data_IF_502682359196
#
_entry.id   IF_502682359196
#
_cell.length_a   1.000
_cell.length_b   1.000
_cell.length_c   1.000
_cell.angle_alpha   90.00
_cell.angle_beta   90.00
_cell.angle_gamma   90.00
#
_symmetry.space_group_name_H-M   'P 1'
#
loop_
_entity.id
_entity.type
_entity.pdbx_description
1 polymer ?
#
# COMPACT_ATOMS: atom_id res chain seq x y z
N UNK A 1 -23.65 1.22 22.43
CA UNK A 1 -22.47 1.55 22.97
C UNK A 1 -21.77 0.29 21.92
N UNK A 2 -22.41 -0.42 21.48
CA UNK A 2 -21.99 -1.82 20.36
C UNK A 2 -21.15 -0.89 19.45
N UNK A 3 -21.96 -0.43 18.54
CA UNK A 3 -21.49 0.05 17.51
C UNK A 3 -20.14 0.86 17.70
N UNK A 4 -19.82 1.95 19.00
CA UNK A 4 -18.45 2.42 19.34
C UNK A 4 -17.58 1.56 19.48
N UNK A 5 -17.72 0.58 20.14
CA UNK A 5 -16.96 -0.46 20.31
C UNK A 5 -16.61 -1.04 18.70
N UNK A 6 -17.25 -1.13 18.24
CA UNK A 6 -16.83 -1.67 16.61
C UNK A 6 -16.38 -0.64 15.97
N UNK A 7 -16.61 0.38 16.14
CA UNK A 7 -15.74 1.73 15.49
C UNK A 7 -14.43 2.06 15.98
N UNK A 8 -14.46 1.58 17.14
CA UNK A 8 -12.84 1.66 17.75
C UNK A 8 -12.16 0.70 17.46
N UNK A 9 -12.60 -0.60 17.58
CA UNK A 9 -11.61 -2.11 17.29
C UNK A 9 -11.48 -1.46 15.22
N UNK A 10 -12.19 -1.33 14.62
CA UNK A 10 -11.87 -1.33 13.33
C UNK A 10 -10.97 -0.28 13.33
N UNK A 11 -10.64 0.50 13.97
CA UNK A 11 -9.67 2.30 13.21
C UNK A 11 -8.47 1.51 14.60
N UNK A 12 -8.74 0.67 15.49
CA UNK A 12 -7.09 0.22 15.88
C UNK A 12 -6.76 -0.84 14.90
N UNK A 13 -7.05 -1.92 14.22
CA UNK A 13 -7.03 -2.65 13.65
C UNK A 13 -6.89 -2.45 12.06
N UNK A 14 -7.28 -1.55 11.45
CA UNK A 14 -7.18 -0.84 10.14
C UNK A 14 -6.02 -0.91 9.69
N UNK A 15 -5.31 -1.47 8.79
CA UNK A 15 -4.22 -1.17 8.42
C UNK A 15 -4.07 0.13 7.37
N UNK A 16 -3.36 0.96 7.23
CA UNK A 16 -3.21 1.83 6.67
C UNK A 16 -2.27 2.30 5.52
N UNK A 17 -3.09 2.63 4.33
CA UNK A 17 -2.05 2.52 3.24
C UNK A 17 -2.20 3.89 2.68
N UNK A 18 -1.22 4.16 2.14
CA UNK A 18 -0.50 5.58 1.93
C UNK A 18 -0.96 5.13 -0.42
N UNK A 19 -2.17 6.15 -0.82
CA UNK A 19 -1.97 6.30 -1.72
C UNK A 19 -1.52 7.50 -2.68
N UNK A 20 -0.71 7.38 -3.28
CA UNK A 20 -0.20 8.50 -4.26
C UNK A 20 0.10 8.38 -5.50
N UNK A 21 -0.76 9.41 -6.09
CA UNK A 21 -1.34 9.43 -7.71
C UNK A 21 -1.60 10.73 -7.75
N UNK A 22 -1.10 11.53 -8.66
CA UNK A 22 -1.34 13.02 -9.23
C UNK A 22 -2.68 12.77 -9.82
N UNK A 23 -3.59 12.25 -10.27
CA UNK A 23 -4.95 12.26 -10.86
C UNK A 23 -5.85 12.04 -9.37
N UNK A 24 -6.61 13.36 -9.55
CA UNK A 24 -7.91 13.20 -8.07
C UNK A 24 -8.59 12.21 -7.75
N UNK A 25 -9.39 12.10 -9.16
CA UNK A 25 -10.58 11.14 -9.33
C UNK A 25 -10.01 9.79 -8.84
N UNK A 26 -8.73 9.37 -9.55
CA UNK A 26 -8.40 8.12 -9.35
C UNK A 26 -7.65 7.57 -7.80
N UNK A 27 -7.54 8.80 -7.31
CA UNK A 27 -6.89 9.16 -5.63
C UNK A 27 -7.63 8.69 -4.66
N UNK A 28 -9.07 9.60 -5.13
CA UNK A 28 -10.11 9.08 -4.41
C UNK A 28 -10.86 8.09 -4.71
N UNK A 29 -10.89 7.63 -5.81
CA UNK A 29 -11.74 6.05 -6.26
C UNK A 29 -10.72 5.14 -5.14
N UNK A 30 -9.86 5.48 -5.57
CA UNK A 30 -8.43 4.31 -4.56
C UNK A 30 -9.21 4.30 -3.20
N UNK A 31 -9.00 5.55 -2.44
CA UNK A 31 -9.34 5.25 -1.42
C UNK A 31 -10.60 4.51 -0.95
N UNK A 32 -11.66 5.46 -1.83
CA UNK A 32 -12.98 4.45 -1.25
C UNK A 32 -13.28 3.37 -1.12
N UNK A 33 -12.30 2.68 -2.08
CA UNK A 33 -12.33 1.17 -2.69
C UNK A 33 -11.65 0.67 -1.25
N UNK A 34 -10.66 1.16 -0.84
CA UNK A 34 -9.93 1.01 -0.32
C UNK A 34 -10.39 0.94 1.67
N UNK A 35 -11.29 2.22 1.69
CA UNK A 35 -11.89 2.44 2.95
C UNK A 35 -13.09 1.04 2.94
N UNK A 36 -13.65 0.77 1.70
CA UNK A 36 -14.96 -0.04 1.66
C UNK A 36 -14.20 -1.55 2.01
N UNK A 37 -12.58 -1.92 1.78
CA UNK A 37 -12.03 -3.07 2.25
C UNK A 37 -11.78 -3.21 3.75
N UNK A 38 -11.93 -1.80 4.39
CA UNK A 38 -11.74 -1.98 5.33
C UNK A 38 -10.09 -1.43 6.17
N UNK A 39 -9.60 -1.02 4.97
CA UNK A 39 -8.22 0.33 5.23
C UNK A 39 -8.33 1.11 6.08
N UNK A 40 -7.09 1.95 6.03
CA UNK A 40 -7.49 3.60 6.56
C UNK A 40 -6.30 3.79 5.26
N UNK A 41 -6.94 5.06 4.19
CA UNK A 41 -6.27 5.56 3.14
C UNK A 41 -5.74 6.93 3.85
N UNK A 42 -4.30 7.44 3.33
CA UNK A 42 -3.73 8.59 3.55
C UNK A 42 -3.62 8.72 1.98
N UNK A 43 -3.83 9.75 1.79
CA UNK A 43 -3.67 10.35 -0.09
C UNK A 43 -2.42 11.40 0.17
N UNK A 44 -2.09 11.29 -0.96
CA UNK A 44 -1.43 12.22 -1.61
C UNK A 44 -1.01 12.71 -2.78
N UNK A 45 -0.86 14.30 -3.33
CA UNK A 45 -1.40 13.92 -4.72
C UNK A 45 0.02 14.20 -5.39
N UNK A 46 1.47 14.08 -4.64
CA UNK A 46 2.55 14.04 -5.34
C UNK A 46 3.36 13.36 -4.18
N UNK A 47 4.69 12.48 -5.00
CA UNK A 47 5.79 12.06 -4.03
C UNK A 47 6.02 12.76 -3.04
N UNK A 48 6.45 13.79 -2.82
CA UNK A 48 7.19 14.73 -2.15
C UNK A 48 5.68 14.91 -0.88
N UNK A 49 4.46 14.86 -1.08
CA UNK A 49 3.76 14.64 -0.17
C UNK A 49 3.71 13.36 0.82
N UNK A 50 3.85 12.24 -0.03
CA UNK A 50 4.42 11.19 -0.04
C UNK A 50 5.35 10.41 1.32
N UNK A 51 6.76 11.41 0.80
CA UNK A 51 7.41 11.29 1.52
C UNK A 51 7.16 11.62 2.84
N UNK A 52 6.82 13.12 2.66
CA UNK A 52 6.31 13.89 4.42
C UNK A 52 5.36 13.10 4.85
N UNK A 53 4.67 12.05 4.00
CA UNK A 53 3.28 11.13 5.09
C UNK A 53 4.11 9.92 5.67
N UNK A 54 5.51 9.57 5.02
CA UNK A 54 5.92 8.55 5.42
C UNK A 54 6.93 8.65 6.36
N UNK A 55 7.54 10.00 6.70
CA UNK A 55 8.44 10.27 7.56
C UNK A 55 7.69 11.11 9.00
N UNK A 56 6.24 11.26 8.74
CA UNK A 56 5.55 11.30 9.47
C UNK A 56 4.89 9.98 10.68
N UNK A 57 4.64 9.47 9.78
CA UNK A 57 4.04 8.17 10.07
C UNK A 57 5.02 6.72 10.04
N UNK A 58 6.20 7.02 10.29
CA UNK A 58 6.69 5.50 9.56
C UNK A 58 6.40 4.44 9.96
N UNK A 59 5.38 4.07 11.07
CA UNK A 59 5.08 2.73 11.51
C UNK A 59 3.74 2.80 11.38
N UNK A 60 3.23 3.64 10.71
CA UNK A 60 1.69 3.76 11.16
C UNK A 60 0.96 3.83 9.50
N UNK A 61 1.90 3.94 8.39
CA UNK A 61 2.00 3.29 6.98
C UNK A 61 2.24 1.85 6.77
N UNK A 62 1.21 0.93 6.67
CA UNK A 62 1.62 0.08 6.57
C UNK A 62 1.76 -0.87 4.89
N UNK A 63 1.01 -0.13 4.21
CA UNK A 63 1.29 -0.43 2.53
C UNK A 63 1.04 0.79 2.11
N UNK A 64 1.76 0.65 0.81
CA UNK A 64 1.82 1.93 -0.44
C UNK A 64 1.14 1.23 -1.78
N UNK A 65 0.06 2.38 -2.53
CA UNK A 65 0.05 2.14 -3.79
C UNK A 65 0.69 3.56 -4.15
N UNK A 66 1.17 3.44 -5.46
CA UNK A 66 1.63 4.53 -5.97
C UNK A 66 1.45 4.76 -7.59
N UNK A 67 1.48 5.89 -8.15
CA UNK A 67 1.52 5.80 -9.47
C UNK A 67 2.92 5.80 -9.65
N UNK A 68 3.82 5.29 -10.65
CA UNK A 68 5.11 4.68 -11.02
C UNK A 68 5.32 6.13 -11.11
N UNK A 69 4.42 7.01 -12.12
CA UNK A 69 5.41 8.20 -12.82
C UNK A 69 4.31 9.56 -12.18
N UNK A 70 4.88 10.00 -11.13
CA UNK A 70 4.26 11.24 -10.55
C UNK A 70 5.04 12.41 -10.83
N UNK A 71 4.44 13.53 -11.33
CA UNK A 71 5.32 14.63 -11.27
C UNK A 71 6.35 15.60 -10.40
N UNK A 72 7.25 16.37 -10.63
CA UNK A 72 8.39 16.67 -9.34
C UNK A 72 9.64 15.64 -9.37
N UNK A 73 9.96 16.17 -8.35
CA UNK A 73 11.24 15.59 -8.12
C UNK A 73 11.29 13.96 -7.53
N UNK A 74 10.31 13.91 -6.98
CA UNK A 74 10.06 12.34 -6.22
C UNK A 74 8.90 11.48 -6.86
N UNK A 75 9.29 10.67 -7.95
CA UNK A 75 8.17 9.76 -8.57
C UNK A 75 7.94 8.61 -7.67
N UNK A 76 7.16 7.40 -8.02
CA UNK A 76 6.96 6.60 -7.36
C UNK A 76 7.63 5.28 -7.07
N UNK A 77 9.23 5.41 -7.89
CA UNK A 77 10.00 4.45 -7.50
C UNK A 77 11.24 5.27 -6.32
N UNK A 78 11.08 6.39 -6.21
CA UNK A 78 11.61 7.13 -5.03
C UNK A 78 10.73 6.78 -4.22
N UNK A 79 9.06 6.95 -3.86
CA UNK A 79 8.49 7.28 -2.93
C UNK A 79 8.65 5.73 -2.52
N UNK A 80 8.60 4.46 -3.45
CA UNK A 80 8.94 3.02 -2.88
C UNK A 80 10.18 2.91 -1.76
N UNK A 81 11.26 3.59 -2.46
CA UNK A 81 12.59 3.26 -1.89
C UNK A 81 12.35 4.09 -0.36
N UNK A 82 11.82 5.01 -0.25
CA UNK A 82 11.40 5.54 1.10
C UNK A 82 10.50 4.49 2.15
N UNK A 83 9.49 3.54 1.35
CA UNK A 83 8.64 3.30 2.10
C UNK A 83 9.69 1.70 2.19
N UNK A 84 10.34 0.87 1.49
CA UNK A 84 10.66 0.26 2.17
C UNK A 84 11.87 0.40 3.17
N UNK A 85 12.36 1.49 3.46
CA UNK A 85 13.28 1.36 4.35
C UNK A 85 12.40 1.72 5.90
N UNK A 86 11.42 1.05 6.02
CA UNK A 86 10.32 1.09 7.12
C UNK A 86 10.23 -0.56 7.27
N UNK A 87 9.88 -0.83 6.03
CA UNK A 87 9.21 -2.36 5.63
C UNK A 87 9.76 -2.86 4.00
N UNK A 88 10.77 -3.32 4.70
CA UNK A 88 12.05 -3.99 3.62
C UNK A 88 11.96 -4.96 2.76
N UNK A 89 10.43 -5.79 3.39
CA UNK A 89 10.28 -6.74 2.58
C UNK A 89 8.63 -6.84 2.41
N UNK A 90 7.94 -5.50 2.55
CA UNK A 90 6.93 -5.23 1.80
C UNK A 90 6.53 -5.24 0.17
N UNK A 91 5.68 -5.80 -0.57
CA UNK A 91 5.84 -5.12 -1.75
C UNK A 91 4.95 -3.96 -1.99
N UNK A 92 5.12 -3.14 -3.04
CA UNK A 92 4.51 -2.41 -3.11
C UNK A 92 3.62 -1.89 -4.56
N UNK A 93 2.64 -1.64 -4.73
CA UNK A 93 1.69 -1.84 -5.37
C UNK A 93 2.13 -0.33 -6.52
N UNK A 94 1.85 -0.78 -7.57
CA UNK A 94 2.31 0.52 -8.27
C UNK A 94 1.24 0.75 -10.08
N UNK A 95 1.07 1.57 -10.29
CA UNK A 95 0.31 2.28 -10.94
C UNK A 95 1.12 2.74 -12.43
N UNK A 96 1.44 1.43 -13.40
CA UNK A 96 2.30 1.84 -14.71
C UNK A 96 1.79 1.97 -15.77
N UNK A 97 1.40 2.83 -16.66
CA UNK A 97 1.31 2.70 -18.03
C UNK A 97 1.94 1.37 -18.82
N UNK A 98 1.01 0.75 -19.96
CA UNK A 98 1.00 -0.32 -20.55
C UNK A 98 2.37 -0.35 -21.02
N UNK A 99 2.51 0.49 -21.86
CA UNK A 99 3.70 1.11 -22.16
C UNK A 99 4.87 0.39 -21.16
N UNK A 100 5.11 0.81 -20.43
CA UNK A 100 6.31 0.27 -19.17
C UNK A 100 6.13 -0.77 -18.75
N UNK A 101 5.04 -1.54 -18.87
CA UNK A 101 4.93 -3.21 -18.54
C UNK A 101 6.54 -3.82 -17.81
N UNK A 102 7.48 -3.59 -19.36
CA UNK A 102 8.33 -4.47 -19.58
C UNK A 102 9.16 -3.33 -17.98
N UNK A 103 8.79 -3.07 -17.06
CA UNK A 103 9.74 -2.33 -16.20
C UNK A 103 9.16 -3.13 -14.62
N UNK A 104 9.50 -3.84 -14.61
CA UNK A 104 9.23 -4.69 -13.33
C UNK A 104 9.80 -4.20 -12.38
N UNK A 105 9.17 -4.17 -11.07
CA UNK A 105 9.68 -3.24 -10.10
C UNK A 105 10.19 -4.44 -9.00
N UNK A 106 11.58 -4.29 -8.27
CA UNK A 106 12.10 -5.60 -8.09
C UNK A 106 11.42 -6.50 -6.55
N UNK A 107 10.42 -4.92 -5.83
CA UNK A 107 9.40 -5.53 -4.98
C UNK A 107 8.30 -4.99 -4.83
N UNK A 108 7.75 -5.40 -5.93
CA UNK A 108 6.09 -4.75 -6.34
C UNK A 108 5.19 -5.54 -7.04
N UNK A 109 4.16 -4.88 -7.34
CA UNK A 109 3.17 -5.63 -8.07
C UNK A 109 2.48 -4.11 -9.09
N UNK A 110 2.46 -4.52 -10.19
CA UNK A 110 2.36 -3.64 -11.40
C UNK A 110 1.02 -3.82 -11.75
N UNK A 111 0.25 -2.80 -11.97
CA UNK A 111 -0.54 -2.45 -12.40
C UNK A 111 -1.03 -1.54 -13.32
N UNK A 112 -1.86 -1.93 -14.73
CA UNK A 112 -1.39 -1.10 -15.54
C UNK A 112 -2.47 0.13 -15.45
N UNK A 113 -2.42 1.12 -15.65
CA UNK A 113 -3.25 2.31 -15.51
C UNK A 113 -4.16 2.02 -16.80
N UNK A 114 -5.35 2.27 -16.63
CA UNK A 114 -5.74 3.36 -15.50
C UNK A 114 -5.76 2.20 -14.35
N UNK A 115 -5.86 2.04 -13.38
CA UNK A 115 -5.89 1.06 -12.04
C UNK A 115 -7.43 0.80 -11.46
N UNK A 116 -7.83 -0.53 -11.45
CA UNK A 116 -9.15 -0.24 -11.16
C UNK A 116 -9.36 -0.45 -9.18
N UNK A 117 -9.75 0.93 -9.33
CA UNK A 117 -9.67 0.85 -7.86
C UNK A 117 -10.00 -0.45 -6.64
N UNK A 118 -11.12 -1.41 -7.14
CA UNK A 118 -11.60 -2.46 -6.51
C UNK A 118 -10.30 -3.73 -6.85
N UNK A 119 -9.94 -3.42 -7.76
CA UNK A 119 -8.12 -4.31 -8.27
C UNK A 119 -7.70 -4.25 -7.23
N UNK A 120 -7.05 -3.11 -6.59
CA UNK A 120 -5.98 -2.19 -5.69
C UNK A 120 -6.61 -3.19 -4.64
N UNK A 121 -7.64 -2.26 -4.17
CA UNK A 121 -8.20 -3.16 -2.46
C UNK A 121 -8.01 -4.89 -2.90
N UNK A 122 -8.33 -5.53 -3.57
CA UNK A 122 -8.22 -7.02 -3.87
C UNK A 122 -6.76 -7.37 -3.27
N UNK A 123 -6.12 -6.77 -4.49
CA UNK A 123 -4.63 -7.33 -4.15
C UNK A 123 -4.21 -6.97 -2.57
N UNK A 124 -4.61 -5.72 -2.04
CA UNK A 124 -4.13 -5.15 -0.95
C UNK A 124 -4.80 -6.58 0.25
N UNK A 125 -6.05 -6.65 0.23
CA UNK A 125 -6.72 -8.01 0.92
C UNK A 125 -5.89 -8.81 0.94
N UNK A 126 -5.86 -9.79 -0.12
CA UNK A 126 -4.68 -10.88 -0.50
C UNK A 126 -3.30 -10.35 -0.11
N UNK A 127 -2.12 -9.63 0.29
CA UNK A 127 -1.38 -9.22 0.94
C UNK A 127 -1.45 -9.37 2.51
N UNK A 128 -2.58 -8.54 2.82
CA UNK A 128 -2.74 -8.13 4.24
C UNK A 128 -3.08 -9.90 5.28
N UNK A 129 -3.67 -10.76 4.52
CA UNK A 129 -3.84 -11.69 4.60
C UNK A 129 -2.82 -12.84 5.35
N UNK A 130 -1.97 -12.87 4.06
CA UNK A 130 -0.42 -13.66 3.66
C UNK A 130 0.08 -12.82 4.88
N UNK A 131 0.10 -12.02 5.07
CA UNK A 131 0.74 -11.06 6.67
C UNK A 131 0.29 -11.89 7.90
N UNK A 132 -0.88 -11.28 7.78
CA UNK A 132 -1.34 -12.25 9.29
C UNK A 132 -1.17 -13.34 9.15
N UNK A 133 -1.60 -14.72 8.32
CA UNK A 133 -1.06 -15.50 8.69
C UNK A 133 0.04 -15.99 9.18
N UNK A 134 1.30 -15.50 8.47
CA UNK A 134 2.39 -15.11 8.48
C UNK A 134 2.51 -15.08 10.38
N UNK A 135 2.26 -13.94 11.15
CA UNK A 135 1.97 -13.68 11.97
C UNK A 135 1.63 -13.87 12.98
N UNK A 136 0.39 -15.18 12.37
CA UNK A 136 -0.23 -16.12 13.29
C UNK A 136 1.00 -17.36 13.36
N UNK A 137 1.79 -17.97 12.72
CA UNK A 137 2.49 -19.10 12.35
C UNK A 137 3.78 -18.75 12.88
N UNK A 138 4.00 -17.26 13.31
CA UNK A 138 5.39 -16.77 13.22
C UNK A 138 6.94 -17.54 13.78
N UNK A 139 6.27 -18.73 14.57
CA UNK A 139 7.12 -20.24 14.72
C UNK A 139 7.60 -20.58 13.32
N UNK A 140 6.00 -21.39 13.29
CA UNK A 140 6.30 -22.11 11.75
C UNK A 140 6.92 -21.52 10.59
N UNK A 141 6.50 -20.09 10.31
CA UNK A 141 6.95 -19.41 9.47
C UNK A 141 8.50 -19.33 9.41
N UNK A 142 9.15 -19.06 10.63
CA UNK A 142 10.55 -18.92 10.37
C UNK A 142 10.89 -20.33 9.92
N UNK A 143 10.69 -21.51 10.35
CA UNK A 143 11.57 -22.27 10.34
C UNK A 143 11.05 -22.77 8.70
N UNK A 144 10.11 -22.47 8.45
CA UNK A 144 9.92 -22.68 6.52
C UNK A 144 10.85 -21.37 5.68
N UNK A 145 11.04 -20.53 6.43
CA UNK A 145 12.00 -19.59 6.27
C UNK A 145 13.26 -19.37 5.75
N UNK A 146 13.93 -20.34 7.27
CA UNK A 146 14.80 -21.47 6.77
C UNK A 146 15.27 -22.54 5.85
N UNK A 147 14.33 -23.32 6.05
CA UNK A 147 14.28 -24.45 4.72
C UNK A 147 13.94 -23.82 3.43
N UNK A 148 13.54 -23.03 3.07
CA UNK A 148 13.37 -22.65 1.56
C UNK A 148 14.33 -21.70 1.40
#
# INVERSE_FOLDING_TARGET
MAWLTGLTNKAESSERVLVADDDPETRESVGEALEQAGFDPTLAATGEQGVVRLREWPRRIDWLYTKAELPGLVDGWILADEFHQAHPSRPVLYGVPRYARHQSPQLGIALTTPVSPRGVAEVLLRLSRRCTCHRGDALGSLRHARVS
#
